data_IF_869462601395
#
_entry.id   IF_869462601395
#
_cell.length_a   1.000
_cell.length_b   1.000
_cell.length_c   1.000
_cell.angle_alpha   90.00
_cell.angle_beta   90.00
_cell.angle_gamma   90.00
#
_symmetry.space_group_name_H-M   'P 1'
#
loop_
_entity.id
_entity.type
_entity.pdbx_description
1 polymer ?
#
# COMPACT_ATOMS: atom_id res chain seq x y z
N UNK A 1 -28.58 11.11 4.13
CA UNK A 1 -26.94 10.51 3.67
C UNK A 1 -27.13 9.69 4.98
N UNK A 2 -27.96 8.19 4.87
CA UNK A 2 -27.68 7.61 6.26
C UNK A 2 -26.35 6.80 6.13
N UNK A 3 -26.25 6.41 5.03
CA UNK A 3 -24.83 5.27 4.40
C UNK A 3 -23.61 6.42 5.42
N UNK A 4 -23.34 7.48 5.70
CA UNK A 4 -22.68 7.87 6.11
C UNK A 4 -22.37 8.22 7.61
N UNK A 5 -23.91 7.97 8.18
CA UNK A 5 -24.09 7.65 10.11
C UNK A 5 -24.08 6.21 10.17
N UNK A 6 -23.72 5.21 9.43
CA UNK A 6 -23.36 4.00 9.57
C UNK A 6 -22.18 3.79 9.55
N UNK A 7 -21.32 4.15 8.88
CA UNK A 7 -19.72 4.46 9.19
C UNK A 7 -19.49 5.12 10.21
N UNK A 8 -20.13 6.70 10.60
CA UNK A 8 -19.62 6.60 11.90
C UNK A 8 -19.84 5.84 12.88
N UNK A 9 -20.66 4.42 12.68
CA UNK A 9 -21.29 3.80 14.67
C UNK A 9 -20.01 3.34 14.79
N UNK A 10 -19.83 3.24 16.02
CA UNK A 10 -18.64 2.73 16.94
C UNK A 10 -18.46 1.36 16.50
N UNK A 11 -19.26 0.15 16.21
CA UNK A 11 -19.37 -0.71 15.67
C UNK A 11 -18.58 -1.28 14.49
N UNK A 12 -19.37 -0.74 13.74
CA UNK A 12 -18.95 -0.77 12.14
C UNK A 12 -17.11 0.07 12.04
N UNK A 13 -16.85 1.09 12.49
CA UNK A 13 -15.23 1.70 13.12
C UNK A 13 -14.56 0.90 13.85
N UNK A 14 -14.69 -0.16 14.53
CA UNK A 14 -14.09 -1.11 14.86
C UNK A 14 -13.47 -1.95 14.30
N UNK A 15 -14.20 -2.63 13.03
CA UNK A 15 -14.13 -3.32 12.52
C UNK A 15 -13.36 -2.66 11.16
N UNK A 16 -13.60 -1.61 10.75
CA UNK A 16 -13.35 -0.61 9.55
C UNK A 16 -11.69 -0.49 9.79
N UNK A 17 -11.48 0.10 11.00
CA UNK A 17 -9.93 0.98 10.83
C UNK A 17 -9.23 -0.56 10.65
N UNK A 18 -8.76 -1.76 11.82
CA UNK A 18 -8.19 -2.62 11.76
C UNK A 18 -8.39 -3.38 10.40
N UNK A 19 -8.67 -3.35 9.21
CA UNK A 19 -9.23 -3.51 8.22
C UNK A 19 -8.26 -2.55 7.40
N UNK A 20 -8.90 -1.24 7.47
CA UNK A 20 -8.07 -0.15 6.66
C UNK A 20 -6.56 -0.36 6.63
N UNK A 21 -6.11 -0.49 8.64
CA UNK A 21 -4.39 -0.80 9.01
C UNK A 21 -3.86 -1.76 8.25
N UNK A 22 -4.10 -2.63 7.99
CA UNK A 22 -3.48 -4.31 8.01
C UNK A 22 -3.47 -3.51 5.66
N UNK A 23 -4.68 -3.43 5.11
CA UNK A 23 -4.63 -3.24 3.71
C UNK A 23 -3.93 -1.93 3.14
N UNK A 24 -3.58 -0.89 4.21
CA UNK A 24 -2.79 0.13 4.05
C UNK A 24 -1.38 -0.42 4.28
N UNK A 25 -0.99 -1.36 5.49
CA UNK A 25 0.39 -1.54 5.36
C UNK A 25 0.92 -2.13 4.36
N UNK A 26 0.21 -3.20 3.33
CA UNK A 26 -0.15 -3.92 2.40
C UNK A 26 0.42 -2.97 1.58
N UNK A 27 -0.13 -1.57 1.35
CA UNK A 27 -0.02 -1.15 0.04
C UNK A 27 1.32 -0.53 0.08
N UNK A 28 1.41 -0.11 1.40
CA UNK A 28 2.46 1.05 1.47
C UNK A 28 4.03 -0.02 1.11
N UNK A 29 3.97 -1.24 1.63
CA UNK A 29 5.17 -2.34 1.10
C UNK A 29 4.87 -2.67 0.26
N UNK A 30 3.95 -2.98 -0.76
CA UNK A 30 3.75 -2.95 -1.84
C UNK A 30 4.83 -1.75 -2.78
N UNK A 31 4.04 -0.59 -2.90
CA UNK A 31 4.74 0.31 -3.44
C UNK A 31 5.73 0.57 -3.43
N UNK A 32 6.55 0.64 -2.04
CA UNK A 32 7.85 0.46 -1.66
C UNK A 32 8.75 -1.02 -2.86
N UNK A 33 8.00 -1.89 -2.70
CA UNK A 33 8.71 -2.90 -3.51
C UNK A 33 8.85 -2.85 -4.67
N UNK A 34 7.27 -2.24 -5.54
CA UNK A 34 7.39 -1.76 -7.07
C UNK A 34 8.67 -0.61 -7.21
N UNK A 35 8.63 0.90 -6.56
CA UNK A 35 9.62 1.26 -6.78
C UNK A 35 10.78 0.74 -7.02
N UNK A 36 11.31 0.06 -5.69
CA UNK A 36 12.54 -0.57 -5.66
C UNK A 36 13.05 -1.52 -7.03
N UNK A 37 11.78 -2.08 -7.32
CA UNK A 37 12.06 -3.10 -8.90
C UNK A 37 11.75 -2.29 -10.21
N UNK A 38 11.35 -0.74 -9.82
CA UNK A 38 11.03 -0.33 -11.54
C UNK A 38 12.90 0.44 -11.59
N UNK A 39 13.22 0.84 -10.38
CA UNK A 39 15.01 1.54 -10.31
C UNK A 39 16.10 0.55 -10.64
N UNK A 40 15.44 -1.00 -10.37
CA UNK A 40 16.42 -1.76 -11.22
C UNK A 40 16.33 -2.03 -12.02
N UNK A 41 14.93 -1.71 -12.88
CA UNK A 41 14.76 -2.18 -14.55
C UNK A 41 15.64 -1.07 -14.82
N UNK A 42 15.04 0.15 -14.16
CA UNK A 42 15.75 1.74 -14.90
C UNK A 42 17.48 1.24 -15.07
N UNK A 43 18.13 1.51 -13.89
CA UNK A 43 19.67 0.37 -13.86
C UNK A 43 20.37 -0.03 -14.76
N UNK A 44 19.50 -1.02 -15.11
CA UNK A 44 19.61 -1.74 -15.97
C UNK A 44 19.74 -1.27 -17.45
N UNK A 45 18.70 -1.03 -17.77
CA UNK A 45 18.45 0.32 -18.97
C UNK A 45 19.45 1.15 -18.98
N UNK A 46 19.76 1.95 -18.25
CA UNK A 46 21.17 2.64 -18.05
C UNK A 46 22.63 1.88 -18.62
N UNK A 47 22.55 0.46 -18.84
CA UNK A 47 23.96 -0.20 -19.07
C UNK A 47 24.36 -0.24 -17.45
N UNK A 48 23.81 -0.26 -16.35
CA UNK A 48 24.76 -0.48 -15.15
C UNK A 48 24.39 -2.15 -14.74
N UNK A 49 25.55 -2.33 -14.29
CA UNK A 49 24.94 -4.70 -14.19
C UNK A 49 25.09 -4.20 -12.84
N UNK A 50 23.62 -5.00 -12.73
CA UNK A 50 23.41 -5.24 -10.85
C UNK A 50 23.42 -6.14 -10.65
N UNK A 51 24.59 -6.58 -10.83
CA UNK A 51 25.03 -7.92 -10.60
C UNK A 51 25.52 -7.23 -8.88
N UNK A 52 24.91 -7.53 -7.71
CA UNK A 52 25.64 -7.99 -6.66
C UNK A 52 25.65 -9.48 -6.21
#
# INVERSE_FOLDING_TARGET
MEWLTDIFNPATLALLIPLVAIIGGFAVAALKAHHKHQERIEKIKQGFDVHE
#
